data_IF_262394326454
#
_entry.id   IF_262394326454
#
_cell.length_a   1.000
_cell.length_b   1.000
_cell.length_c   1.000
_cell.angle_alpha   90.00
_cell.angle_beta   90.00
_cell.angle_gamma   90.00
#
_symmetry.space_group_name_H-M   'P 1'
#
loop_
_entity.id
_entity.type
_entity.pdbx_description
1 polymer ?
#
# COMPACT_ATOMS: atom_id res chain seq x y z
N UNK A 1 18.91 -19.25 -17.56
CA UNK A 1 17.89 -18.23 -18.31
C UNK A 1 18.53 -16.69 -17.92
N UNK A 2 18.76 -16.02 -18.09
CA UNK A 2 19.24 -14.57 -17.92
C UNK A 2 18.09 -14.02 -18.02
N UNK A 3 17.77 -13.83 -16.07
CA UNK A 3 16.24 -13.08 -16.11
C UNK A 3 16.60 -11.58 -16.93
N UNK A 4 15.67 -11.09 -18.05
CA UNK A 4 15.76 -9.75 -18.33
C UNK A 4 15.54 -9.01 -17.56
N UNK A 5 16.11 -8.26 -16.97
CA UNK A 5 15.77 -6.75 -15.85
C UNK A 5 15.53 -5.85 -16.96
N UNK A 6 13.69 -5.77 -16.48
CA UNK A 6 13.08 -3.94 -16.75
C UNK A 6 13.64 -3.46 -15.89
N UNK A 7 13.58 -1.96 -16.86
CA UNK A 7 13.25 0.02 -16.31
C UNK A 7 11.93 -0.46 -16.02
N UNK A 8 11.97 0.93 -14.87
CA UNK A 8 10.40 1.69 -14.53
C UNK A 8 10.14 1.89 -16.27
N UNK A 9 10.52 2.48 -17.20
CA UNK A 9 9.88 2.97 -18.07
C UNK A 9 9.37 1.91 -19.12
N UNK A 10 10.40 0.88 -19.35
CA UNK A 10 9.98 -0.34 -20.29
C UNK A 10 8.36 -1.17 -19.64
N UNK A 11 8.64 -1.24 -18.18
CA UNK A 11 7.42 -1.87 -17.05
C UNK A 11 6.48 -0.72 -17.36
N UNK A 12 5.94 0.48 -17.66
CA UNK A 12 5.30 1.24 -17.12
C UNK A 12 4.37 1.05 -18.68
N UNK A 13 5.54 0.70 -19.94
CA UNK A 13 5.13 0.51 -21.25
C UNK A 13 4.60 -0.94 -21.61
N UNK A 14 4.50 -1.83 -21.27
CA UNK A 14 4.70 -2.88 -21.32
C UNK A 14 3.66 -4.08 -20.22
N UNK A 15 3.60 -2.96 -19.21
CA UNK A 15 2.40 -4.25 -17.90
C UNK A 15 1.09 -3.94 -18.08
N UNK A 16 0.34 -3.06 -19.31
CA UNK A 16 -0.90 -3.54 -20.08
C UNK A 16 -1.68 -3.48 -18.62
N UNK A 17 -2.93 -4.06 -18.71
CA UNK A 17 -4.07 -4.37 -17.84
C UNK A 17 -3.69 -5.51 -16.61
N UNK A 18 -1.96 -6.47 -16.68
CA UNK A 18 -1.84 -7.41 -16.41
C UNK A 18 -1.47 -7.14 -14.63
N UNK A 19 -2.14 -7.43 -13.23
CA UNK A 19 -1.42 -7.51 -12.08
C UNK A 19 -0.28 -8.20 -11.55
N UNK A 20 1.00 -6.96 -12.24
CA UNK A 20 2.27 -7.10 -12.00
C UNK A 20 3.23 -6.48 -10.96
N UNK A 21 4.13 -6.38 -10.09
CA UNK A 21 4.84 -5.20 -9.80
C UNK A 21 6.15 -5.97 -10.66
N UNK A 22 6.97 -4.62 -10.24
CA UNK A 22 8.46 -4.79 -10.76
C UNK A 22 9.57 -4.76 -9.62
N UNK A 23 10.63 -5.28 -9.40
CA UNK A 23 11.34 -5.45 -8.39
C UNK A 23 12.54 -5.97 -8.55
N UNK A 24 13.55 -4.80 -8.10
CA UNK A 24 14.58 -4.57 -8.80
C UNK A 24 15.12 -5.22 -10.26
N UNK A 25 14.03 -4.83 -10.78
CA UNK A 25 13.96 -4.69 -12.73
C UNK A 25 13.68 -6.37 -12.76
N UNK A 26 13.20 -7.21 -12.27
CA UNK A 26 11.81 -8.47 -12.30
C UNK A 26 10.46 -8.26 -11.75
N UNK A 27 9.86 -8.09 -13.42
CA UNK A 27 9.09 -8.31 -13.25
C UNK A 27 8.03 -9.60 -12.20
N UNK A 28 6.94 -9.64 -11.27
CA UNK A 28 6.45 -10.10 -10.75
C UNK A 28 5.17 -10.67 -10.86
N UNK A 29 4.30 -11.67 -10.73
CA UNK A 29 3.13 -11.58 -10.74
C UNK A 29 2.62 -11.64 -9.39
N UNK A 30 1.40 -10.79 -9.79
CA UNK A 30 0.82 -10.62 -8.47
C UNK A 30 -0.81 -11.42 -8.60
N UNK A 31 -1.12 -13.30 -7.49
CA UNK A 31 -2.18 -13.16 -7.28
C UNK A 31 -3.06 -12.42 -7.75
N UNK A 32 -4.36 -13.05 -7.97
CA UNK A 32 -5.73 -12.51 -7.47
C UNK A 32 -5.88 -12.28 -6.36
N UNK A 33 -6.03 -11.22 -5.95
CA UNK A 33 -6.75 -11.28 -4.25
C UNK A 33 -8.24 -12.06 -4.28
N UNK A 34 -8.52 -12.51 -2.94
CA UNK A 34 -9.58 -13.20 -2.34
C UNK A 34 -10.97 -12.53 -2.20
N UNK A 35 -11.85 -12.69 -1.80
CA UNK A 35 -12.62 -11.86 -1.78
C UNK A 35 -12.82 -11.16 -0.34
N UNK A 36 -12.65 -11.96 0.37
CA UNK A 36 -12.28 -11.62 2.13
C UNK A 36 -11.50 -10.26 2.08
N UNK A 37 -10.31 -10.74 1.31
CA UNK A 37 -9.12 -9.47 1.34
C UNK A 37 -9.41 -8.26 0.58
N UNK A 38 -10.02 -8.56 -0.61
CA UNK A 38 -10.36 -7.37 -1.64
C UNK A 38 -11.88 -6.47 -0.86
N UNK A 39 -12.85 -6.95 -0.45
CA UNK A 39 -13.74 -6.83 0.54
C UNK A 39 -13.01 -5.55 1.80
N UNK A 40 -11.83 -6.32 2.70
CA UNK A 40 -11.26 -5.49 3.71
C UNK A 40 -10.76 -3.82 2.79
N UNK A 41 -9.85 -4.66 1.91
CA UNK A 41 -9.35 -3.46 1.29
C UNK A 41 -10.23 -2.14 0.55
N UNK A 42 -11.50 -2.80 -0.09
CA UNK A 42 -12.44 -1.89 -0.36
C UNK A 42 -12.91 -1.15 1.24
N UNK A 43 -13.20 -2.14 2.12
CA UNK A 43 -13.84 -1.14 3.13
C UNK A 43 -12.13 -0.10 3.68
N UNK A 44 -11.26 -0.69 4.00
CA UNK A 44 -10.02 0.46 4.09
C UNK A 44 -10.39 2.09 3.55
N UNK A 45 -10.41 1.82 2.39
CA UNK A 45 -10.40 2.49 1.21
C UNK A 45 -11.64 3.42 1.42
N UNK A 46 -12.88 2.91 1.38
CA UNK A 46 -14.22 4.05 1.81
C UNK A 46 -13.88 4.63 3.47
N UNK A 47 -13.14 4.18 4.09
CA UNK A 47 -13.57 4.59 5.50
C UNK A 47 -12.60 5.61 5.82
N UNK A 48 -11.00 5.45 4.86
CA UNK A 48 -10.04 6.22 4.62
C UNK A 48 -10.91 7.75 3.64
N UNK A 49 -11.47 7.25 3.15
CA UNK A 49 -12.25 8.33 2.01
C UNK A 49 -13.11 9.47 3.05
N UNK A 50 -14.02 8.76 3.78
CA UNK A 50 -14.54 9.41 4.62
C UNK A 50 -14.04 10.62 5.54
N UNK A 51 -12.96 10.74 5.36
CA UNK A 51 -11.97 11.11 6.44
C UNK A 51 -11.47 12.21 5.34
N UNK A 52 -10.61 11.19 4.69
CA UNK A 52 -9.62 12.24 3.46
C UNK A 52 -9.97 13.38 2.52
N UNK A 53 -11.43 12.93 2.11
CA UNK A 53 -11.99 13.87 0.97
C UNK A 53 -12.63 15.23 1.44
N UNK A 54 -13.37 15.42 2.70
CA UNK A 54 -13.79 16.18 3.35
C UNK A 54 -12.97 17.36 3.49
N UNK A 55 -12.03 16.90 4.09
CA UNK A 55 -10.58 17.94 4.78
C UNK A 55 -9.59 17.94 3.68
N UNK A 56 -9.61 17.49 2.37
CA UNK A 56 -9.01 17.55 1.05
C UNK A 56 -7.16 17.01 1.44
N UNK A 57 -7.66 16.06 2.22
CA UNK A 57 -6.19 15.96 2.95
C UNK A 57 -5.03 15.33 1.94
N UNK A 58 -5.37 14.63 0.88
CA UNK A 58 -4.74 14.05 -0.39
C UNK A 58 -5.69 13.01 -1.20
N UNK A 59 -4.79 12.12 -1.55
CA UNK A 59 -5.87 10.63 -2.51
C UNK A 59 -5.65 9.69 -2.15
N UNK A 60 -6.43 8.77 -1.83
CA UNK A 60 -6.18 7.44 -1.84
C UNK A 60 -6.47 7.16 -3.11
N UNK A 61 -5.35 5.75 -3.30
CA UNK A 61 -5.75 4.81 -4.56
C UNK A 61 -6.03 3.58 -3.87
N UNK A 62 -6.04 2.68 -4.81
CA UNK A 62 -6.66 1.24 -4.79
C UNK A 62 -5.12 0.38 -5.03
N UNK A 63 -5.88 -0.59 -5.53
CA UNK A 63 -4.69 -1.83 -5.59
C UNK A 63 -4.04 -2.23 -6.82
N UNK A 64 -4.76 -1.05 -7.99
CA UNK A 64 -3.93 -0.99 -9.30
C UNK A 64 -3.15 0.31 -9.48
N UNK A 65 -2.74 0.80 -8.73
CA UNK A 65 -1.93 1.80 -8.51
C UNK A 65 -0.33 1.89 -8.55
N UNK A 66 0.34 1.38 -9.38
CA UNK A 66 1.71 1.48 -9.14
C UNK A 66 2.28 2.23 -8.51
N UNK A 67 3.43 2.41 -7.81
CA UNK A 67 4.27 3.66 -6.70
C UNK A 67 6.18 3.21 -7.37
N UNK A 68 6.82 4.03 -7.50
CA UNK A 68 7.88 3.80 -8.27
C UNK A 68 8.43 3.94 -6.35
N UNK A 69 9.18 2.88 -6.03
CA UNK A 69 9.29 3.51 -4.30
C UNK A 69 10.83 4.24 -4.43
N UNK A 70 11.59 4.08 -5.58
CA UNK A 70 13.25 4.34 -5.72
C UNK A 70 13.47 5.09 -6.85
N UNK A 71 14.74 6.09 -6.44
CA UNK A 71 14.57 6.92 -7.63
C UNK A 71 15.77 6.22 -9.05
N UNK A 72 16.79 5.32 -8.05
CA UNK A 72 17.57 5.18 -9.11
C UNK A 72 17.86 2.85 -8.85
N UNK A 73 16.60 2.78 -8.07
CA UNK A 73 15.90 1.32 -8.38
C UNK A 73 14.96 0.63 -9.27
N UNK A 74 14.68 -0.09 -9.64
CA UNK A 74 13.95 -0.17 -11.04
C UNK A 74 13.13 -1.09 -9.96
N UNK A 75 11.92 -0.72 -9.32
CA UNK A 75 11.27 -1.12 -8.28
C UNK A 75 9.80 -0.72 -8.48
N UNK A 76 8.45 -1.17 -8.88
CA UNK A 76 7.20 -0.32 -8.93
C UNK A 76 6.23 -1.52 -8.01
N UNK A 77 5.88 -0.93 -6.71
CA UNK A 77 4.91 -1.80 -5.77
C UNK A 77 3.56 -1.32 -5.95
N UNK A 78 2.79 -1.86 -5.76
CA UNK A 78 0.85 -1.76 -5.71
C UNK A 78 0.55 -2.07 -4.45
N UNK A 79 0.10 -1.46 -3.09
CA UNK A 79 -0.55 -1.83 -1.86
C UNK A 79 -1.69 -1.52 -2.67
N UNK A 80 -2.41 -2.73 -1.30
CA UNK A 80 -3.84 -2.58 -1.39
C UNK A 80 -4.72 -1.77 -1.43
N UNK A 81 -4.06 -0.67 -0.51
CA UNK A 81 -4.58 0.94 -0.35
C UNK A 81 -3.64 1.70 -0.31
N UNK A 82 -3.38 2.97 -1.06
CA UNK A 82 -2.50 3.81 -0.53
C UNK A 82 -2.87 5.25 -0.49
N UNK A 83 -2.14 6.12 0.50
CA UNK A 83 -2.48 7.58 1.12
C UNK A 83 -1.75 8.17 0.41
N UNK A 84 -1.30 9.15 -0.59
CA UNK A 84 -0.25 10.36 -0.84
C UNK A 84 -1.05 11.98 0.00
N UNK A 85 -0.35 12.87 0.70
CA UNK A 85 -0.74 13.82 1.56
C UNK A 85 -1.09 14.83 -0.21
N UNK A 86 -1.34 15.68 0.21
CA UNK A 86 -1.98 16.82 -0.95
C UNK A 86 -1.20 17.58 -1.76
N UNK A 87 -0.04 17.83 -0.85
CA UNK A 87 1.36 18.74 -0.95
C UNK A 87 2.60 17.62 -2.29
N UNK A 88 2.33 16.18 -1.63
CA UNK A 88 2.62 15.27 -2.44
C UNK A 88 2.77 14.86 -3.61
N UNK A 89 1.24 14.84 -3.86
CA UNK A 89 0.23 14.99 -4.82
C UNK A 89 1.22 15.15 -6.71
N UNK A 90 1.36 13.78 -7.66
CA UNK A 90 1.56 14.09 -8.90
C UNK A 90 0.56 15.02 -9.13
N UNK A 91 1.00 16.15 -10.06
CA UNK A 91 0.49 17.30 -11.23
C UNK A 91 0.51 16.79 -12.42
N UNK A 92 -0.30 17.42 -13.22
CA UNK A 92 -0.06 18.08 -14.75
C UNK A 92 -0.16 16.69 -15.28
N UNK A 93 0.96 16.38 -16.42
CA UNK A 93 0.98 15.04 -16.81
C UNK A 93 2.00 14.01 -16.05
N UNK A 94 2.56 14.24 -14.96
CA UNK A 94 2.89 13.05 -13.93
C UNK A 94 1.94 12.28 -13.77
N UNK A 95 0.40 12.33 -13.72
CA UNK A 95 -0.32 11.77 -13.49
C UNK A 95 -0.68 10.64 -14.23
N UNK A 96 -0.25 10.86 -15.59
CA UNK A 96 -0.74 9.47 -16.43
C UNK A 96 0.28 8.26 -16.36
N UNK A 97 1.38 8.72 -15.27
CA UNK A 97 2.42 8.23 -15.18
C UNK A 97 2.28 7.31 -13.60
N UNK A 98 3.29 6.30 -12.87
CA UNK A 98 3.12 5.70 -12.36
C UNK A 98 3.71 7.04 -11.26
N UNK A 99 3.39 7.16 -9.79
CA UNK A 99 3.76 8.31 -8.87
C UNK A 99 5.43 7.75 -8.54
N UNK A 100 5.98 8.57 -8.32
CA UNK A 100 7.47 8.50 -8.52
C UNK A 100 7.47 8.87 -7.24
N UNK A 101 7.12 8.44 -6.02
CA UNK A 101 7.02 8.83 -5.08
C UNK A 101 6.67 7.59 -3.87
N UNK A 102 7.24 7.04 -2.87
CA UNK A 102 6.36 5.77 -1.49
C UNK A 102 5.09 7.04 -1.03
N UNK A 103 3.75 5.84 -0.94
CA UNK A 103 3.11 6.76 -0.47
C UNK A 103 3.26 7.10 0.80
N UNK A 104 2.54 7.69 1.91
CA UNK A 104 2.17 8.63 3.03
C UNK A 104 1.50 7.43 3.85
N UNK A 105 0.53 6.68 3.57
CA UNK A 105 -0.02 5.17 3.86
C UNK A 105 0.36 4.18 2.52
N UNK A 106 0.88 2.97 3.40
CA UNK A 106 0.69 1.89 2.74
C UNK A 106 -0.52 0.68 3.63
N UNK A 107 -1.36 0.40 3.03
CA UNK A 107 -1.79 -0.71 3.66
C UNK A 107 -2.00 -2.28 2.67
N UNK A 108 -1.43 -3.29 3.36
CA UNK A 108 -1.41 -4.73 3.24
C UNK A 108 -2.31 -5.52 3.86
N UNK A 109 -2.90 -6.13 3.22
CA UNK A 109 -4.02 -7.38 3.11
C UNK A 109 -3.83 -8.64 3.09
N UNK A 110 -3.60 -9.33 4.23
CA UNK A 110 -2.87 -10.54 3.76
C UNK A 110 -4.24 -11.62 3.44
N UNK A 111 -3.65 -12.48 2.18
CA UNK A 111 -4.60 -13.34 2.00
C UNK A 111 -3.79 -14.66 2.20
N UNK A 112 -4.67 -15.61 2.50
CA UNK A 112 -4.20 -16.92 2.57
C UNK A 112 -3.13 -17.38 2.00
N UNK A 113 -2.90 -17.04 0.82
CA UNK A 113 -1.57 -17.56 0.45
C UNK A 113 -0.52 -17.03 0.50
N UNK A 114 -0.52 -15.94 1.07
CA UNK A 114 0.36 -15.32 1.36
C UNK A 114 1.82 -15.93 2.09
N UNK A 115 2.81 -15.87 1.56
CA UNK A 115 3.87 -16.63 2.83
C UNK A 115 4.59 -15.61 3.31
N UNK A 116 4.66 -15.88 4.75
CA UNK A 116 5.50 -14.58 5.72
C UNK A 116 6.61 -14.06 5.59
N UNK A 117 7.47 -15.07 4.56
CA UNK A 117 8.71 -14.20 4.04
C UNK A 117 8.62 -13.21 3.41
N UNK A 118 7.24 -13.41 2.74
CA UNK A 118 7.17 -12.25 1.12
C UNK A 118 6.47 -11.44 1.72
N UNK A 119 5.98 -11.04 2.74
CA UNK A 119 4.96 -10.10 3.21
C UNK A 119 6.16 -9.58 4.56
N UNK A 120 7.18 -9.88 4.70
CA UNK A 120 8.37 -9.75 5.44
C UNK A 120 9.20 -8.77 5.07
N UNK A 121 9.45 -9.25 3.54
CA UNK A 121 10.00 -8.56 2.72
C UNK A 121 10.04 -7.23 2.03
N UNK A 122 8.05 -7.34 1.64
CA UNK A 122 7.66 -6.46 1.27
C UNK A 122 7.59 -5.45 2.61
N UNK A 123 7.34 -5.56 3.61
CA UNK A 123 7.53 -4.79 4.26
C UNK A 123 8.75 -4.27 4.92
N UNK A 124 9.86 -4.60 4.44
CA UNK A 124 10.86 -4.04 4.71
C UNK A 124 11.07 -3.47 3.50
N UNK A 125 11.05 -3.27 2.28
CA UNK A 125 11.40 -2.38 1.38
C UNK A 125 10.52 -1.00 1.31
N UNK A 126 8.88 -1.42 1.86
CA UNK A 126 7.90 -0.40 2.26
C UNK A 126 8.86 0.68 3.66
N UNK A 127 9.60 0.12 4.19
CA UNK A 127 10.61 0.72 5.40
C UNK A 127 11.65 1.61 4.80
N UNK A 128 12.10 0.74 3.91
CA UNK A 128 13.29 1.17 3.41
C UNK A 128 13.20 2.66 2.07
N UNK A 129 11.92 2.41 1.80
CA UNK A 129 11.28 3.58 1.18
C UNK A 129 11.06 4.70 1.79
N UNK A 130 11.13 4.44 2.95
CA UNK A 130 10.81 6.18 4.33
C UNK A 130 9.41 6.06 4.07
N UNK A 131 8.55 4.74 4.16
CA UNK A 131 6.88 4.85 4.38
C UNK A 131 6.70 5.54 5.92
N UNK A 132 5.98 6.51 5.76
CA UNK A 132 5.96 6.72 7.16
C UNK A 132 4.73 5.76 8.13
N UNK A 133 3.67 5.38 7.28
CA UNK A 133 2.71 4.38 8.06
C UNK A 133 2.11 3.25 7.17
N UNK A 134 2.37 2.03 7.97
CA UNK A 134 2.28 0.75 7.16
C UNK A 134 1.12 0.23 8.25
N UNK A 135 -0.06 -0.15 7.75
CA UNK A 135 -0.72 -1.44 8.38
C UNK A 135 -1.09 -2.29 7.52
N UNK A 136 -0.41 -3.32 8.24
CA UNK A 136 -0.66 -4.83 8.07
C UNK A 136 -2.34 -5.42 8.66
N UNK A 137 -2.91 -5.62 7.85
CA UNK A 137 -3.89 -6.15 8.08
C UNK A 137 -4.41 -7.58 7.51
N UNK A 138 -4.46 -8.44 9.08
CA UNK A 138 -4.99 -9.93 9.06
C UNK A 138 -6.16 -10.39 9.45
N UNK A 139 -6.94 -10.86 7.82
CA UNK A 139 -8.38 -11.41 8.35
C UNK A 139 -8.32 -12.19 8.67
N UNK A 140 -7.59 -13.36 9.19
CA UNK A 140 -7.86 -14.34 9.66
C UNK A 140 -7.77 -14.58 11.39
N UNK A 141 -7.04 -13.57 11.86
CA UNK A 141 -7.10 -12.99 13.35
C UNK A 141 -7.53 -11.80 13.23
N UNK A 142 -8.04 -11.47 12.19
CA UNK A 142 -8.62 -9.91 12.94
C UNK A 142 -8.33 -8.66 13.12
N UNK A 143 -6.53 -8.73 13.11
CA UNK A 143 -5.67 -7.43 13.18
C UNK A 143 -5.59 -6.55 12.36
N UNK A 144 -4.84 -5.62 12.82
CA UNK A 144 -4.28 -4.41 12.33
C UNK A 144 -2.91 -4.34 12.85
N UNK A 145 -1.96 -4.74 12.29
CA UNK A 145 -0.07 -4.02 12.83
C UNK A 145 -0.16 -2.98 12.17
N UNK A 146 0.27 -1.71 12.94
CA UNK A 146 0.75 -0.54 12.70
C UNK A 146 1.71 -0.62 13.07
N UNK A 147 3.07 -0.14 11.43
CA UNK A 147 4.35 0.10 11.04
C UNK A 147 4.56 1.38 10.84
N UNK A 148 4.91 2.37 12.26
CA UNK A 148 5.39 3.67 12.25
C UNK A 148 6.88 3.49 11.95
N UNK A 149 7.29 4.84 11.09
CA UNK A 149 9.04 4.55 10.52
C UNK A 149 9.58 5.13 11.97
N UNK A 150 10.79 3.85 12.19
CA UNK A 150 11.72 4.46 12.97
C UNK A 150 10.69 3.64 14.51
N UNK A 151 9.54 3.52 14.70
CA UNK A 151 8.88 2.85 16.20
C UNK A 151 8.90 1.25 15.96
N UNK A 152 8.82 0.67 17.52
CA UNK A 152 8.33 -0.60 17.34
C UNK A 152 6.70 -0.75 17.04
N UNK A 153 6.28 -2.13 16.39
CA UNK A 153 5.11 -2.23 15.65
C UNK A 153 4.27 -2.61 16.67
N UNK A 154 3.10 -1.91 17.05
CA UNK A 154 2.08 -2.23 17.22
C UNK A 154 0.80 -2.92 17.07
N UNK A 155 0.45 -4.07 17.18
CA UNK A 155 -0.68 -4.62 17.15
C UNK A 155 -1.92 -4.98 17.82
N UNK A 156 -2.90 -3.86 16.47
CA UNK A 156 -4.45 -3.80 17.53
C UNK A 156 -5.56 -4.79 17.10
N UNK A 157 -6.21 -5.40 18.05
CA UNK A 157 -7.30 -5.94 17.86
C UNK A 157 -8.60 -5.33 17.93
N UNK A 158 -9.79 -5.86 17.18
CA UNK A 158 -11.23 -5.86 16.82
C UNK A 158 -11.50 -4.77 18.56
N UNK A 159 -10.91 -5.06 18.92
CA UNK A 159 -11.21 -4.22 20.40
C UNK A 159 -11.22 -3.13 20.89
N UNK A 160 -9.81 -2.17 19.78
CA UNK A 160 -8.55 -1.29 19.78
C UNK A 160 -9.50 -0.52 19.44
N UNK A 161 -9.06 0.72 18.66
CA UNK A 161 -8.93 1.90 18.16
C UNK A 161 -8.14 1.87 16.95
N UNK A 162 -8.07 2.38 15.97
CA UNK A 162 -6.55 2.62 15.27
C UNK A 162 -6.67 4.33 14.92
N UNK A 163 -5.39 4.62 15.16
CA UNK A 163 -5.13 6.12 15.24
C UNK A 163 -4.15 6.24 13.66
N UNK A 164 -4.32 7.06 13.05
CA UNK A 164 -3.77 7.78 11.98
C UNK A 164 -2.72 7.97 12.02
N UNK A 165 -2.10 8.83 13.26
CA UNK A 165 -0.66 9.39 13.37
C UNK A 165 -0.68 10.88 12.49
N UNK A 166 0.50 10.83 12.32
CA UNK A 166 0.73 12.54 11.81
C UNK A 166 0.52 12.03 10.15
N UNK A 167 0.18 10.95 9.81
CA UNK A 167 -0.42 10.76 7.91
C UNK A 167 -1.26 10.51 8.07
N UNK A 168 -2.33 10.22 9.17
CA UNK A 168 -3.46 10.61 8.41
C UNK A 168 -4.50 11.52 10.07
N UNK A 169 -4.03 12.69 9.90
CA UNK A 169 -4.09 13.75 11.35
C UNK A 169 -5.74 13.11 12.00
N UNK A 170 -6.06 13.16 13.12
CA UNK A 170 -7.53 12.98 13.77
C UNK A 170 -8.42 11.85 13.07
N UNK A 171 -7.41 10.89 12.20
CA UNK A 171 -8.55 9.76 11.71
C UNK A 171 -8.21 8.62 13.25
N UNK A 172 -9.53 8.45 13.21
CA UNK A 172 -9.77 7.28 14.71
C UNK A 172 -11.02 6.01 13.96
N UNK A 173 -10.64 5.55 13.88
CA UNK A 173 -11.18 3.88 12.98
C UNK A 173 -11.55 2.95 14.48
N UNK A 174 -12.37 2.47 14.34
CA UNK A 174 -12.82 1.42 15.67
C UNK A 174 -12.47 -0.18 14.69
N UNK A 175 -11.77 -1.16 15.18
CA UNK A 175 -10.69 -1.87 14.16
C UNK A 175 -11.92 -2.65 13.94
N UNK A 176 -12.79 -3.32 14.86
CA UNK A 176 -13.82 -4.24 14.53
C UNK A 176 -14.44 -3.42 12.97
N UNK A 177 -14.57 -2.28 12.40
CA UNK A 177 -15.32 -1.53 11.32
C UNK A 177 -14.55 -2.10 9.95
N UNK A 178 -13.32 -2.61 10.07
CA UNK A 178 -12.55 -3.14 9.16
C UNK A 178 -13.07 -4.27 8.59
N UNK A 179 -13.38 -5.31 9.57
CA UNK A 179 -13.57 -6.58 9.55
C UNK A 179 -14.99 -7.01 9.10
N UNK A 180 -16.38 -6.00 9.59
CA UNK A 180 -17.56 -5.96 9.66
C UNK A 180 -18.08 -6.19 8.14
#
# INVERSE_FOLDING_TARGET
MVATRSTVAEFEATSGDDRVELIDGEIVEMPPSSDGSSSIAATIAFLLGLHVRPSKLGRIYNADAGFVLFPDRATVRVPDVAFVRADRMPQGEARRHFPRLAPDLAVEVLSPTDRDRDVRAKVAMYQEAGMPLIWLVDPDAQTVTVLALGQEPVTLTVADTLDGGDVLPDLRLEVAEIFA
#
